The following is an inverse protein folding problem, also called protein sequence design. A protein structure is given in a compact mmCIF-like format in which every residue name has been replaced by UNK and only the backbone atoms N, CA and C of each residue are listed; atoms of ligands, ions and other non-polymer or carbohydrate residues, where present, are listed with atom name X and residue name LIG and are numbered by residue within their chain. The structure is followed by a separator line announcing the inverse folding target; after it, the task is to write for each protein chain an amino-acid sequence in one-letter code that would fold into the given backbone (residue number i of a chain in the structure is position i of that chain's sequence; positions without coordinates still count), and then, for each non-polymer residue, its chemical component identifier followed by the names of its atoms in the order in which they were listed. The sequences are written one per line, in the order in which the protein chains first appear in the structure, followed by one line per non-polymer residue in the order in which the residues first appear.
data_IF_254922343313
#
_entry.id   IF_254922343313
#
_cell.length_a   1.000
_cell.length_b   1.000
_cell.length_c   1.000
_cell.angle_alpha   90.00
_cell.angle_beta   90.00
_cell.angle_gamma   90.00
#
_symmetry.space_group_name_H-M   'P 1'
#
loop_
_entity.id
_entity.type
_entity.pdbx_description
1 polymer ?
#
# COMPACT_ATOMS: atom_id res chain seq x y z
N UNK A 1 -17.04 8.72 59.24
CA UNK A 1 -17.94 9.23 59.10
C UNK A 1 -17.99 8.96 57.38
N UNK A 2 -18.35 7.75 56.55
CA UNK A 2 -19.84 7.64 56.17
C UNK A 2 -20.45 8.82 56.14
N UNK A 3 -21.64 9.39 55.46
CA UNK A 3 -22.01 7.74 53.73
C UNK A 3 -22.47 9.37 52.73
N UNK A 4 -22.35 8.70 51.53
CA UNK A 4 -22.58 7.47 50.99
C UNK A 4 -22.40 7.68 49.55
N UNK A 5 -22.84 6.79 48.59
CA UNK A 5 -22.46 6.77 47.24
C UNK A 5 -23.95 7.08 46.10
N UNK A 6 -23.89 7.61 44.90
CA UNK A 6 -24.53 7.84 43.98
C UNK A 6 -24.15 7.74 42.19
N UNK A 7 -24.29 6.59 41.45
CA UNK A 7 -23.77 7.07 39.85
C UNK A 7 -24.51 7.12 39.20
N UNK A 8 -24.26 7.60 37.90
CA UNK A 8 -24.98 7.26 36.21
C UNK A 8 -23.94 8.01 35.59
N UNK A 9 -23.85 7.18 34.28
CA UNK A 9 -23.25 6.66 33.44
C UNK A 9 -23.90 8.39 32.73
N UNK A 10 -22.67 8.89 32.11
CA UNK A 10 -22.64 9.65 30.62
C UNK A 10 -22.76 9.60 29.64
N UNK A 11 -23.41 9.16 28.83
CA UNK A 11 -23.49 8.99 26.82
C UNK A 11 -23.54 10.66 26.34
N UNK A 12 -22.51 10.43 25.81
CA UNK A 12 -22.22 11.85 25.14
C UNK A 12 -22.71 11.50 23.58
N UNK A 13 -23.23 12.25 23.49
CA UNK A 13 -24.29 12.63 21.93
C UNK A 13 -23.72 14.13 21.27
N UNK A 14 -22.56 13.36 19.71
CA UNK A 14 -22.49 14.89 19.25
C UNK A 14 -23.14 15.80 19.03
N UNK A 15 -23.30 16.88 18.89
CA UNK A 15 -23.70 18.19 18.33
C UNK A 15 -23.32 18.74 17.09
N UNK A 16 -23.57 18.82 16.00
CA UNK A 16 -23.24 19.15 14.86
C UNK A 16 -23.63 21.01 14.71
N UNK A 17 -23.03 22.06 14.54
CA UNK A 17 -23.80 22.81 14.12
C UNK A 17 -23.81 23.25 12.79
N UNK A 18 -25.27 23.49 12.25
CA UNK A 18 -25.41 23.87 10.90
C UNK A 18 -25.39 25.70 10.97
N UNK A 19 -24.90 26.32 9.83
CA UNK A 19 -25.15 27.61 9.94
C UNK A 19 -26.28 28.36 8.84
N UNK A 20 -27.03 28.43 9.62
CA UNK A 20 -28.23 29.29 8.59
C UNK A 20 -28.21 30.62 8.18
N UNK A 21 -28.45 30.47 6.76
CA UNK A 21 -28.65 32.53 6.28
C UNK A 21 -29.81 32.32 6.34
N UNK A 22 -29.87 33.38 6.49
CA UNK A 22 -31.97 34.13 6.36
C UNK A 22 -31.96 35.25 5.69
N UNK A 23 -32.66 35.47 4.40
CA UNK A 23 -33.03 36.43 3.83
C UNK A 23 -34.78 37.13 4.00
N UNK A 24 -34.56 38.37 4.28
CA UNK A 24 -35.85 38.45 4.75
C UNK A 24 -36.78 38.86 3.71
N UNK A 25 -38.14 38.41 3.44
CA UNK A 25 -39.19 38.34 2.96
C UNK A 25 -40.43 38.76 3.76
N UNK A 26 -41.20 39.74 3.27
CA UNK A 26 -42.57 39.86 4.28
C UNK A 26 -43.48 39.20 4.16
N UNK A 27 -44.64 38.45 5.24
CA UNK A 27 -45.74 38.03 5.33
C UNK A 27 -46.38 36.60 4.77
N UNK A 28 -46.17 35.67 6.12
CA UNK A 28 -47.37 34.53 6.08
C UNK A 28 -47.12 33.86 5.83
N UNK A 29 -46.92 32.63 6.99
CA UNK A 29 -46.86 31.17 6.90
C UNK A 29 -45.91 30.60 6.11
N UNK A 30 -44.59 29.99 7.17
CA UNK A 30 -44.17 28.78 6.73
C UNK A 30 -44.21 27.75 5.95
N UNK A 31 -44.22 27.12 4.95
CA UNK A 31 -44.87 25.94 4.34
C UNK A 31 -43.73 25.43 4.12
N UNK A 32 -43.33 24.49 4.87
CA UNK A 32 -42.54 23.27 4.60
C UNK A 32 -42.33 22.63 3.10
N UNK A 33 -41.41 22.91 1.87
CA UNK A 33 -41.39 22.51 0.65
C UNK A 33 -40.14 21.69 0.73
N UNK A 34 -40.46 20.30 0.96
CA UNK A 34 -39.41 19.56 0.93
C UNK A 34 -38.75 19.31 -0.91
N UNK A 35 -37.18 19.97 -0.59
CA UNK A 35 -36.65 20.00 -1.61
C UNK A 35 -36.14 18.77 -2.06
N UNK A 36 -37.09 17.86 -2.86
CA UNK A 36 -36.41 16.63 -3.70
C UNK A 36 -35.38 16.95 -4.40
N UNK A 37 -34.54 17.88 -4.14
CA UNK A 37 -32.78 17.66 -4.75
C UNK A 37 -32.07 17.85 -4.04
N UNK A 38 -32.11 18.04 -2.57
CA UNK A 38 -31.44 17.93 -1.28
C UNK A 38 -31.40 16.76 -0.64
N UNK A 39 -31.80 15.67 -1.02
CA UNK A 39 -31.60 14.48 -0.81
C UNK A 39 -29.87 14.31 -0.69
N UNK A 40 -28.85 13.98 0.14
CA UNK A 40 -27.76 13.39 -0.03
C UNK A 40 -27.93 11.66 -0.76
N UNK A 41 -27.46 11.88 -2.10
CA UNK A 41 -27.07 10.81 -2.34
C UNK A 41 -26.54 9.95 -1.37
N UNK A 42 -27.57 8.90 -0.33
CA UNK A 42 -26.93 7.66 -0.07
C UNK A 42 -26.13 6.73 -1.23
N UNK A 43 -24.88 6.93 -1.50
CA UNK A 43 -23.73 5.60 -1.90
C UNK A 43 -24.42 4.56 -1.22
N UNK A 44 -25.70 3.44 -1.38
CA UNK A 44 -25.56 2.49 -0.68
C UNK A 44 -23.96 1.65 -0.83
N UNK A 45 -23.05 2.31 -0.29
CA UNK A 45 -21.89 1.59 0.16
C UNK A 45 -22.32 0.79 1.18
N UNK A 46 -23.17 -0.49 0.15
CA UNK A 46 -23.23 -1.33 1.32
C UNK A 46 -22.34 -2.18 2.27
N UNK A 47 -22.82 -1.54 3.58
CA UNK A 47 -21.84 -1.35 4.87
C UNK A 47 -22.35 -2.73 5.58
N UNK A 48 -23.61 -3.31 4.91
CA UNK A 48 -23.51 -5.09 5.89
C UNK A 48 -22.56 -5.60 5.41
N UNK A 49 -21.50 -5.77 6.80
CA UNK A 49 -20.73 -6.48 7.09
C UNK A 49 -20.60 -7.66 6.35
N UNK A 50 -20.09 -8.32 5.46
CA UNK A 50 -19.75 -9.07 4.68
C UNK A 50 -19.36 -10.49 5.75
N UNK A 51 -19.78 -10.62 6.36
CA UNK A 51 -20.00 -12.05 7.31
C UNK A 51 -19.66 -13.40 6.04
N UNK A 52 -18.85 -13.07 5.57
CA UNK A 52 -18.10 -14.57 4.99
C UNK A 52 -18.45 -15.71 5.73
N UNK A 53 -19.34 -16.74 5.19
CA UNK A 53 -19.63 -17.44 6.45
C UNK A 53 -18.50 -18.09 7.58
N UNK A 54 -18.95 -18.61 8.27
CA UNK A 54 -18.37 -18.94 9.39
C UNK A 54 -18.78 -20.97 8.92
N UNK A 55 -17.25 -20.98 7.94
CA UNK A 55 -17.66 -22.53 7.69
C UNK A 55 -17.03 -22.91 8.49
N UNK A 56 -17.34 -23.99 9.54
CA UNK A 56 -17.17 -24.73 10.24
C UNK A 56 -15.47 -25.13 10.53
N UNK A 57 -15.30 -25.36 11.75
CA UNK A 57 -14.15 -24.98 12.38
C UNK A 57 -13.49 -26.97 11.98
N UNK A 58 -13.04 -27.23 10.44
CA UNK A 58 -11.96 -28.06 10.59
C UNK A 58 -10.14 -27.49 10.92
N UNK A 59 -9.25 -28.53 10.87
CA UNK A 59 -8.42 -28.12 11.24
C UNK A 59 -7.80 -27.92 9.35
N UNK A 60 -6.84 -26.89 9.50
CA UNK A 60 -6.38 -25.99 7.98
C UNK A 60 -4.98 -26.37 7.61
N UNK A 61 -4.68 -26.72 6.90
CA UNK A 61 -3.30 -26.38 6.49
C UNK A 61 -2.59 -25.45 5.41
N UNK A 62 -1.81 -24.42 5.83
CA UNK A 62 -1.28 -23.32 4.68
C UNK A 62 -0.87 -24.26 3.40
N UNK A 63 -1.18 -24.37 2.03
CA UNK A 63 -0.23 -24.49 0.95
C UNK A 63 0.50 -23.74 0.11
N UNK A 64 0.35 -22.61 0.23
CA UNK A 64 0.71 -21.46 -0.65
C UNK A 64 0.13 -20.13 -0.22
N UNK A 65 1.83 -19.24 0.13
CA UNK A 65 1.40 -17.73 0.71
C UNK A 65 2.23 -17.29 -0.39
N UNK A 66 1.34 -15.90 -0.55
CA UNK A 66 1.86 -14.66 -1.32
C UNK A 66 1.61 -13.66 -0.57
N UNK A 67 2.59 -13.08 -0.60
CA UNK A 67 3.10 -11.84 0.49
C UNK A 67 3.18 -10.39 -0.13
N UNK A 68 2.23 -9.50 -0.12
CA UNK A 68 2.44 -7.78 -1.06
C UNK A 68 2.91 -7.11 0.20
N UNK A 69 4.26 -6.52 -0.29
CA UNK A 69 4.39 -5.17 1.16
C UNK A 69 5.04 -4.19 0.65
N UNK A 70 4.76 -3.28 0.56
CA UNK A 70 5.63 -1.91 0.69
C UNK A 70 6.83 -1.55 1.48
N UNK A 71 8.13 -1.44 0.64
CA UNK A 71 9.10 -1.17 1.31
C UNK A 71 9.26 -0.19 2.46
N UNK A 72 10.86 -0.19 3.00
CA UNK A 72 10.66 0.20 4.60
C UNK A 72 10.67 1.77 4.40
N UNK A 73 11.31 2.07 5.76
CA UNK A 73 11.25 3.56 5.96
C UNK A 73 12.21 3.88 4.73
N UNK A 74 12.37 5.13 4.59
CA UNK A 74 13.51 6.03 3.31
C UNK A 74 13.91 7.47 4.08
N UNK A 75 14.66 7.83 3.33
CA UNK A 75 14.98 9.37 2.95
C UNK A 75 13.32 9.51 1.96
N UNK A 76 13.28 11.26 2.25
CA UNK A 76 12.06 11.32 1.62
C UNK A 76 12.05 11.37 0.08
N UNK A 77 11.04 11.64 -1.02
CA UNK A 77 11.17 11.74 -2.55
C UNK A 77 11.21 13.40 -2.56
N UNK A 78 10.51 14.07 -1.90
CA UNK A 78 10.37 15.76 -2.10
C UNK A 78 11.34 16.14 -1.07
N UNK A 79 11.42 18.04 -1.09
CA UNK A 79 11.85 18.60 0.39
C UNK A 79 10.29 19.00 -0.02
N UNK A 80 10.89 19.53 1.67
CA UNK A 80 9.65 20.87 1.53
C UNK A 80 10.73 22.25 1.71
N UNK A 81 10.06 23.40 1.45
CA UNK A 81 11.26 24.54 1.74
C UNK A 81 11.90 24.65 3.57
N UNK A 82 12.76 24.75 3.60
CA UNK A 82 13.08 24.96 4.95
C UNK A 82 13.97 23.77 5.45
N UNK A 83 13.88 22.68 4.80
CA UNK A 83 14.58 20.96 5.06
C UNK A 83 16.11 21.64 4.17
N UNK A 84 17.13 20.70 4.89
CA UNK A 84 18.57 20.65 4.18
C UNK A 84 19.06 20.12 3.01
N UNK A 85 19.27 20.70 2.77
CA UNK A 85 20.08 20.39 1.05
C UNK A 85 20.43 18.82 0.96
N UNK A 86 20.27 17.87 -0.14
CA UNK A 86 20.73 16.90 -0.35
C UNK A 86 22.49 16.84 -0.09
N UNK A 87 22.99 15.91 0.54
CA UNK A 87 24.13 15.66 0.52
C UNK A 87 24.67 16.70 1.48
N UNK A 88 24.00 17.81 2.08
CA UNK A 88 24.83 18.52 3.30
C UNK A 88 25.03 17.64 4.52
N UNK A 89 25.98 18.47 5.27
CA UNK A 89 26.20 17.81 6.49
C UNK A 89 25.01 17.72 7.22
N UNK A 90 23.83 18.61 7.56
CA UNK A 90 22.74 18.33 8.14
C UNK A 90 21.90 17.15 7.52
N UNK A 91 21.71 17.37 5.78
CA UNK A 91 21.34 15.86 5.93
C UNK A 91 21.77 14.37 5.91
N UNK A 92 22.96 14.52 5.89
CA UNK A 92 23.79 13.17 6.19
C UNK A 92 23.64 12.79 7.83
N UNK A 93 23.43 14.23 8.67
CA UNK A 93 23.21 13.78 10.21
C UNK A 93 21.85 13.41 10.66
N UNK A 94 21.23 13.75 9.94
CA UNK A 94 19.24 13.62 9.57
C UNK A 94 19.47 12.09 9.53
N UNK A 95 19.61 11.42 7.87
CA UNK A 95 19.95 10.38 7.72
C UNK A 95 20.99 9.28 7.65
N UNK A 96 22.10 9.83 7.66
CA UNK A 96 23.27 8.73 7.74
C UNK A 96 23.85 8.20 6.56
N UNK A 97 23.93 6.93 6.63
CA UNK A 97 24.20 6.32 5.32
C UNK A 97 23.54 5.67 5.13
N UNK A 98 23.08 4.88 3.98
CA UNK A 98 22.40 4.22 3.31
C UNK A 98 22.77 3.21 2.15
N UNK A 99 22.32 2.11 2.02
CA UNK A 99 23.02 1.08 1.15
C UNK A 99 22.88 1.09 -0.31
N UNK A 100 23.84 0.67 -1.26
CA UNK A 100 23.30 0.70 -2.58
C UNK A 100 23.48 -0.60 -3.17
N UNK A 101 22.45 -0.35 -4.34
CA UNK A 101 22.33 -1.73 -5.18
C UNK A 101 23.20 -1.87 -5.93
N UNK A 102 23.73 -2.95 -5.93
CA UNK A 102 24.86 -3.63 -6.80
C UNK A 102 24.46 -3.55 -8.09
N UNK A 103 25.39 -3.37 -8.77
CA UNK A 103 25.56 -2.62 -10.64
C UNK A 103 24.47 -3.38 -11.63
N UNK A 104 24.74 -4.87 -11.05
CA UNK A 104 24.02 -5.99 -11.91
C UNK A 104 22.92 -6.05 -11.90
N UNK A 105 22.08 -4.99 -10.60
CA UNK A 105 20.64 -4.82 -10.42
C UNK A 105 19.94 -3.10 -9.95
N UNK A 106 20.79 -2.58 -10.95
CA UNK A 106 20.64 -1.27 -11.10
C UNK A 106 19.25 -1.24 -11.88
N UNK A 107 18.52 -0.28 -11.46
CA UNK A 107 17.55 0.80 -12.71
C UNK A 107 18.34 1.03 -13.92
N UNK A 108 17.51 0.74 -14.93
CA UNK A 108 17.72 1.15 -16.15
C UNK A 108 17.14 3.07 -15.43
N UNK A 109 17.65 4.08 -15.48
CA UNK A 109 17.46 5.59 -15.25
C UNK A 109 16.37 5.49 -16.77
N UNK A 110 15.05 5.74 -16.34
CA UNK A 110 14.00 5.98 -17.30
C UNK A 110 13.44 7.01 -16.28
N UNK A 111 13.05 8.65 -16.94
CA UNK A 111 13.19 9.43 -16.67
C UNK A 111 11.58 9.76 -16.70
N UNK A 112 11.21 8.76 -15.86
CA UNK A 112 9.20 8.82 -16.05
C UNK A 112 8.85 9.12 -14.50
N UNK A 113 9.54 9.81 -13.81
CA UNK A 113 8.62 10.23 -12.47
C UNK A 113 8.55 11.40 -12.93
N UNK A 114 6.99 11.15 -13.35
CA UNK A 114 5.92 12.17 -14.05
C UNK A 114 5.84 13.37 -12.32
N UNK A 115 6.39 14.17 -13.06
CA UNK A 115 5.92 15.67 -11.69
C UNK A 115 6.70 15.67 -10.38
N UNK A 116 8.52 15.72 -10.21
CA UNK A 116 9.07 16.83 -9.63
C UNK A 116 9.89 17.56 -10.58
N UNK A 117 9.48 18.23 -11.25
CA UNK A 117 10.04 19.39 -11.73
C UNK A 117 11.66 19.95 -11.56
N UNK A 118 12.26 19.44 -12.23
CA UNK A 118 13.64 20.33 -12.15
C UNK A 118 14.27 20.36 -10.98
N UNK A 119 14.83 19.20 -10.70
CA UNK A 119 16.44 18.92 -9.74
C UNK A 119 16.49 17.37 -9.69
N UNK A 120 16.10 16.50 -10.19
CA UNK A 120 16.51 15.13 -10.29
C UNK A 120 17.79 14.78 -11.56
N UNK A 121 19.03 15.32 -10.99
CA UNK A 121 19.90 14.79 -11.23
C UNK A 121 20.47 13.84 -10.21
N UNK A 122 20.57 12.71 -10.62
CA UNK A 122 21.17 11.68 -9.65
C UNK A 122 22.14 12.55 -9.28
N UNK A 123 22.64 13.29 -8.17
CA UNK A 123 23.91 14.68 -7.67
C UNK A 123 24.97 13.47 -7.95
N UNK A 124 25.95 13.53 -8.94
CA UNK A 124 27.40 12.96 -9.35
C UNK A 124 28.08 13.02 -7.78
N UNK A 125 27.72 11.93 -6.98
CA UNK A 125 29.20 11.78 -6.43
C UNK A 125 29.93 11.54 -6.04
N UNK A 126 30.29 12.58 -5.67
CA UNK A 126 31.70 13.26 -5.94
C UNK A 126 32.55 11.81 -5.41
N UNK A 127 33.81 11.48 -6.60
CA UNK A 127 34.23 10.56 -6.94
C UNK A 127 35.16 9.55 -5.73
N UNK A 128 34.07 9.44 -4.88
CA UNK A 128 34.80 8.55 -3.21
C UNK A 128 34.17 6.59 -3.69
N UNK A 129 35.29 6.21 -2.88
CA UNK A 129 35.54 4.53 -3.32
C UNK A 129 34.05 4.12 -3.64
N UNK A 130 34.38 3.12 -5.10
CA UNK A 130 33.01 2.34 -5.25
C UNK A 130 33.07 1.10 -4.51
N UNK A 131 34.05 0.98 -3.55
CA UNK A 131 33.83 0.17 -3.36
C UNK A 131 33.29 -0.36 -1.76
N UNK A 132 32.51 0.77 -1.24
CA UNK A 132 31.72 0.95 -0.32
C UNK A 132 30.88 0.47 -0.59
N UNK A 133 29.60 -0.64 0.50
CA UNK A 133 28.43 -0.89 0.61
C UNK A 133 27.27 0.31 0.72
N UNK A 134 27.80 1.24 1.82
CA UNK A 134 27.05 1.92 2.27
C UNK A 134 27.63 3.78 1.82
N UNK A 135 27.03 4.68 1.89
CA UNK A 135 27.40 5.76 1.00
C UNK A 135 26.30 6.90 1.82
N UNK A 136 26.80 8.45 1.79
CA UNK A 136 25.79 9.54 1.85
C UNK A 136 24.18 9.09 1.54
N UNK A 137 23.14 8.95 2.19
CA UNK A 137 21.80 8.90 1.74
C UNK A 137 21.25 10.00 0.89
N UNK A 138 21.09 9.35 -0.62
CA UNK A 138 20.00 10.75 -1.41
C UNK A 138 18.85 10.77 -1.40
N UNK A 139 17.76 11.24 -2.05
CA UNK A 139 16.19 10.80 -1.82
C UNK A 139 16.04 9.49 -1.99
N UNK A 140 14.85 9.22 -2.03
CA UNK A 140 13.91 8.17 -1.90
C UNK A 140 14.66 6.94 -1.91
N UNK A 141 15.79 7.03 -0.84
CA UNK A 141 16.73 5.57 -0.44
C UNK A 141 16.59 5.31 0.72
N UNK A 142 16.50 3.70 0.92
CA UNK A 142 15.56 2.84 2.32
C UNK A 142 17.05 2.94 3.11
N UNK A 143 16.59 3.30 4.32
CA UNK A 143 17.45 3.65 5.46
C UNK A 143 17.74 2.70 6.37
N UNK A 144 19.08 2.44 7.07
CA UNK A 144 18.86 1.62 8.06
C UNK A 144 17.98 1.40 9.18
N UNK A 145 16.78 2.53 9.37
CA UNK A 145 15.38 1.81 9.72
C UNK A 145 14.62 0.57 9.59
N UNK A 146 14.47 1.36 7.50
CA UNK A 146 14.01 0.33 6.71
C UNK A 146 14.54 -1.02 6.76
N UNK A 147 15.63 -0.96 6.64
CA UNK A 147 16.46 -2.45 6.52
C UNK A 147 16.25 -3.23 7.32
N UNK A 148 16.13 -2.44 8.77
CA UNK A 148 15.57 -4.00 10.02
C UNK A 148 14.07 -3.80 10.66
N UNK A 149 13.26 -2.56 9.63
CA UNK A 149 11.54 -2.83 9.41
C UNK A 149 11.63 -3.97 8.69
N UNK A 150 11.91 -4.33 7.78
CA UNK A 150 11.84 -5.45 6.65
C UNK A 150 12.66 -6.51 6.87
N UNK A 151 14.04 -6.69 7.65
CA UNK A 151 14.43 -7.74 8.60
C UNK A 151 13.21 -8.35 9.39
N UNK A 152 12.31 -7.29 10.13
CA UNK A 152 11.43 -7.85 11.20
C UNK A 152 10.36 -8.94 10.92
N UNK A 153 9.95 -8.07 9.50
CA UNK A 153 8.93 -8.70 8.77
C UNK A 153 9.59 -10.15 8.22
N UNK A 154 10.50 -10.09 8.01
CA UNK A 154 11.16 -11.41 7.25
C UNK A 154 11.06 -12.52 8.40
N UNK A 155 11.21 -12.44 9.73
CA UNK A 155 11.51 -12.73 10.85
C UNK A 155 10.21 -13.21 11.80
N UNK A 156 8.86 -12.05 11.42
CA UNK A 156 8.00 -12.58 11.58
C UNK A 156 7.23 -13.65 10.49
N UNK A 157 7.33 -13.37 9.31
CA UNK A 157 7.04 -14.91 8.40
C UNK A 157 8.07 -15.96 8.90
N UNK A 158 9.30 -15.80 9.02
CA UNK A 158 10.13 -17.30 9.92
C UNK A 158 8.96 -17.75 10.70
N UNK A 159 8.68 -16.87 11.59
CA UNK A 159 8.21 -17.65 12.95
C UNK A 159 6.65 -18.50 12.00
N UNK A 160 5.99 -17.64 11.82
CA UNK A 160 4.68 -17.58 10.94
C UNK A 160 4.57 -19.04 10.12
N UNK A 161 5.63 -19.43 9.34
CA UNK A 161 5.88 -19.94 7.92
C UNK A 161 6.87 -21.53 7.98
N UNK A 162 7.57 -21.20 9.05
CA UNK A 162 9.07 -22.14 9.12
C UNK A 162 9.14 -22.72 10.42
N UNK A 163 8.74 -21.96 11.19
CA UNK A 163 9.07 -22.29 12.41
C UNK A 163 7.40 -22.95 13.22
N UNK A 164 6.44 -22.44 12.99
CA UNK A 164 5.09 -22.82 13.50
C UNK A 164 4.42 -22.65 12.95
N UNK A 165 4.02 -24.36 12.44
CA UNK A 165 2.80 -24.70 11.12
C UNK A 165 1.83 -24.89 11.86
N UNK A 166 0.94 -23.82 11.52
CA UNK A 166 -0.57 -23.95 12.00
C UNK A 166 -1.20 -25.10 11.42
N UNK A 167 -2.12 -25.99 12.67
CA UNK A 167 -2.56 -27.20 12.15
C UNK A 167 -2.00 -28.37 12.06
N UNK A 168 -0.98 -28.42 11.77
CA UNK A 168 -0.16 -29.51 11.80
C UNK A 168 0.86 -29.58 12.18
N UNK A 169 1.41 -28.83 13.18
CA UNK A 169 2.87 -29.26 14.04
C UNK A 169 4.13 -28.91 12.76
N UNK A 170 4.13 -29.09 11.59
CA UNK A 170 5.55 -28.68 10.63
C UNK A 170 5.15 -27.23 9.84
N UNK A 171 6.37 -26.71 10.11
CA UNK A 171 6.45 -25.44 9.15
C UNK A 171 6.01 -26.07 7.42
N UNK A 172 5.45 -24.53 6.95
CA UNK A 172 4.99 -24.76 5.29
C UNK A 172 6.19 -24.70 4.38
N UNK A 173 7.39 -24.38 5.05
CA UNK A 173 8.69 -24.42 4.56
C UNK A 173 9.45 -25.58 5.28
N UNK A 174 10.26 -25.80 4.92
CA UNK A 174 11.57 -26.83 5.84
C UNK A 174 12.36 -25.74 6.58
N UNK A 175 12.66 -26.20 8.05
CA UNK A 175 13.61 -25.06 8.63
C UNK A 175 15.35 -25.64 7.64
N UNK A 176 15.30 -25.41 6.52
CA UNK A 176 16.71 -24.63 6.21
C UNK A 176 17.14 -23.57 5.96
N UNK A 177 18.05 -23.28 6.96
CA UNK A 177 18.70 -22.10 7.23
C UNK A 177 19.16 -20.58 6.17
N UNK A 178 18.65 -21.54 4.58
CA UNK A 178 18.94 -21.23 3.49
C UNK A 178 17.61 -21.19 2.92
N UNK A 179 17.08 -20.05 1.30
CA UNK A 179 16.42 -20.78 0.49
C UNK A 179 16.66 -21.76 -0.20
N UNK A 180 15.43 -22.38 -0.34
CA UNK A 180 15.35 -23.00 -1.50
C UNK A 180 14.35 -22.99 -3.15
N UNK A 181 15.65 -22.59 -3.89
CA UNK A 181 14.63 -21.80 -4.79
C UNK A 181 13.71 -22.04 -5.82
N UNK A 182 13.25 -23.08 -5.66
CA UNK A 182 11.83 -23.96 -6.02
C UNK A 182 10.73 -23.57 -4.99
N UNK A 183 11.05 -23.39 -3.98
CA UNK A 183 9.88 -23.22 -3.01
C UNK A 183 9.79 -22.20 -2.55
N UNK A 184 10.41 -20.73 -3.30
CA UNK A 184 10.51 -19.57 -2.68
C UNK A 184 10.78 -18.78 -3.81
N UNK A 185 10.00 -17.71 -4.47
CA UNK A 185 9.80 -16.57 -5.52
C UNK A 185 10.19 -15.35 -4.74
N UNK A 186 10.68 -14.66 -5.52
CA UNK A 186 10.62 -12.83 -4.80
C UNK A 186 10.58 -11.86 -6.32
N UNK A 187 9.67 -11.14 -6.13
CA UNK A 187 9.42 -10.16 -6.98
C UNK A 187 9.88 -8.69 -6.80
N UNK A 188 9.96 -7.73 -7.47
CA UNK A 188 10.35 -6.43 -6.96
C UNK A 188 10.36 -5.05 -8.00
N UNK A 189 9.86 -4.61 -7.95
CA UNK A 189 9.78 -3.22 -8.72
C UNK A 189 11.23 -2.51 -9.10
N UNK A 190 10.98 -2.12 -10.03
CA UNK A 190 12.50 -1.60 -10.23
C UNK A 190 13.30 -0.07 -9.59
N UNK A 191 12.62 -0.60 -8.38
CA UNK A 191 13.33 0.70 -7.80
C UNK A 191 14.22 0.25 -6.56
N UNK A 192 15.77 1.10 -6.44
CA UNK A 192 16.60 0.60 -5.33
C UNK A 192 15.92 0.24 -4.14
N UNK A 193 14.84 1.02 -3.44
CA UNK A 193 14.27 0.87 -2.03
C UNK A 193 13.46 -0.27 -1.88
N UNK A 194 12.45 -0.95 -2.84
CA UNK A 194 11.87 -2.21 -2.80
C UNK A 194 13.13 -3.52 -3.01
N UNK A 195 13.69 -3.12 -4.07
CA UNK A 195 14.66 -4.49 -4.14
C UNK A 195 15.68 -4.35 -2.36
N UNK A 196 16.41 -3.51 -2.02
CA UNK A 196 17.07 -3.94 -0.79
C UNK A 196 16.08 -4.14 0.33
N UNK A 197 14.58 -3.36 0.43
CA UNK A 197 13.57 -4.10 1.32
C UNK A 197 13.39 -5.91 1.29
N UNK A 198 13.08 -6.50 -0.32
CA UNK A 198 12.98 -7.56 -0.40
C UNK A 198 14.34 -8.61 0.01
N UNK A 199 15.76 -7.98 -0.40
CA UNK A 199 16.93 -8.67 0.43
C UNK A 199 17.01 -8.80 1.62
N UNK A 200 15.97 -7.54 2.54
CA UNK A 200 16.14 -7.82 4.21
C UNK A 200 15.35 -8.50 4.88
N UNK A 201 13.90 -8.43 3.94
CA UNK A 201 12.65 -9.55 4.08
C UNK A 201 13.52 -10.91 3.84
N UNK A 202 14.29 -11.22 3.21
CA UNK A 202 14.78 -12.62 3.02
C UNK A 202 15.81 -12.60 3.90
N UNK A 203 16.04 -12.05 4.46
CA UNK A 203 17.60 -11.52 5.77
C UNK A 203 17.04 -11.99 6.76
N UNK A 204 15.70 -11.54 7.04
CA UNK A 204 14.77 -12.05 8.22
C UNK A 204 14.46 -13.58 8.17
N UNK A 205 13.66 -14.02 6.88
CA UNK A 205 13.48 -15.15 6.62
C UNK A 205 14.01 -16.20 6.75
N UNK A 206 15.53 -16.39 6.06
CA UNK A 206 16.81 -16.98 6.08
C UNK A 206 18.15 -16.25 7.17
N UNK A 207 18.33 -16.46 8.44
CA UNK A 207 19.24 -15.38 8.93
C UNK A 207 20.62 -15.46 8.77
N UNK A 208 20.71 -17.38 8.22
CA UNK A 208 22.08 -17.64 8.30
C UNK A 208 22.10 -17.81 6.55
N UNK A 209 21.51 -17.49 5.55
CA UNK A 209 21.91 -17.43 3.92
C UNK A 209 22.89 -16.22 3.79
N UNK A 210 23.51 -16.84 3.09
CA UNK A 210 24.90 -15.88 2.28
C UNK A 210 23.87 -14.68 2.09
N UNK A 211 24.38 -13.34 1.82
CA UNK A 211 23.99 -11.76 1.04
C UNK A 211 23.91 -11.91 -0.10
N UNK A 212 24.78 -12.59 -0.99
CA UNK A 212 24.78 -12.83 -2.80
C UNK A 212 23.99 -13.51 -2.79
N UNK A 213 23.59 -14.54 -2.36
CA UNK A 213 22.47 -15.63 -2.75
C UNK A 213 21.13 -14.98 -2.79
N UNK A 214 20.60 -14.10 -1.45
CA UNK A 214 19.74 -13.45 -1.08
C UNK A 214 19.68 -12.68 -1.70
N UNK A 215 20.59 -11.39 -2.32
CA UNK A 215 19.90 -10.40 -3.84
C UNK A 215 19.87 -11.22 -4.44
N UNK A 216 20.33 -12.43 -4.93
CA UNK A 216 20.29 -13.23 -6.41
C UNK A 216 18.96 -13.55 -6.50
N UNK A 217 18.29 -13.98 -5.39
CA UNK A 217 17.01 -14.70 -5.56
C UNK A 217 15.73 -13.36 -6.04
N UNK A 218 16.11 -11.69 -5.78
CA UNK A 218 15.26 -11.26 -6.27
C UNK A 218 14.78 -10.64 -7.35
N UNK A 219 13.82 -11.23 -8.37
CA UNK A 219 13.76 -10.69 -9.66
C UNK A 219 12.96 -9.66 -9.69
N UNK A 220 13.26 -8.64 -11.10
CA UNK A 220 12.91 -7.64 -11.12
C UNK A 220 12.20 -7.78 -12.45
N UNK A 221 11.05 -8.56 -12.71
CA UNK A 221 10.18 -8.98 -13.95
C UNK A 221 10.66 -7.79 -15.17
N UNK A 222 10.34 -6.55 -14.38
CA UNK A 222 9.57 -5.66 -15.18
C UNK A 222 11.02 -3.96 -15.15
N UNK A 223 11.98 -3.92 -15.52
CA UNK A 223 12.91 -3.25 -15.65
C UNK A 223 12.41 -1.65 -15.70
N UNK A 224 11.73 -1.69 -16.49
CA UNK A 224 11.13 -0.65 -17.23
C UNK A 224 9.35 -0.26 -16.88
N UNK A 225 9.04 0.74 -16.13
CA UNK A 225 8.02 1.42 -15.27
C UNK A 225 6.49 1.32 -16.64
N UNK A 226 7.09 0.93 -17.90
CA UNK A 226 5.46 0.69 -18.64
C UNK A 226 5.31 -0.05 -18.96
N UNK A 227 6.18 -1.19 -18.64
CA UNK A 227 5.44 -2.56 -18.38
C UNK A 227 4.74 -3.57 -17.04
N UNK A 228 5.11 -2.70 -15.97
CA UNK A 228 4.83 -2.70 -14.20
C UNK A 228 3.73 -3.46 -14.20
N UNK A 229 3.52 -4.39 -13.19
CA UNK A 229 2.07 -4.84 -13.07
C UNK A 229 1.87 -4.63 -11.60
N UNK A 230 2.70 -4.10 -11.04
CA UNK A 230 2.48 -4.55 -9.08
C UNK A 230 2.41 -2.86 -9.09
N UNK A 231 2.20 -1.92 -9.93
CA UNK A 231 1.38 -0.58 -9.37
C UNK A 231 0.14 -0.01 -10.45
N UNK A 232 -0.63 0.81 -9.95
CA UNK A 232 -1.17 1.21 -10.92
C UNK A 232 -0.38 2.12 -12.30
N UNK A 233 -0.46 1.79 -13.32
CA UNK A 233 0.05 1.88 -14.19
C UNK A 233 -0.23 3.37 -15.14
N UNK A 234 -0.21 4.76 -14.96
CA UNK A 234 -0.52 5.67 -15.77
C UNK A 234 0.35 6.16 -16.39
N UNK A 235 1.09 5.27 -16.30
CA UNK A 235 2.63 5.88 -17.65
C UNK A 235 1.89 5.16 -19.18
N UNK A 236 1.96 3.72 -19.16
CA UNK A 236 1.30 3.04 -20.34
C UNK A 236 -0.18 3.10 -20.08
N UNK A 237 -1.08 3.24 -19.27
CA UNK A 237 -2.65 3.68 -19.73
C UNK A 237 -3.28 5.24 -19.72
N UNK A 238 -3.59 5.28 -20.78
CA UNK A 238 -4.36 6.70 -21.28
C UNK A 238 -5.85 7.12 -20.41
N UNK A 239 -6.25 5.38 -20.25
CA UNK A 239 -7.64 5.65 -19.79
C UNK A 239 -7.70 5.67 -18.22
N UNK A 240 -6.55 4.54 -17.60
CA UNK A 240 -6.65 4.97 -16.52
C UNK A 240 -5.86 6.30 -15.47
N UNK A 241 -4.34 7.06 -16.66
CA UNK A 241 -4.94 8.41 -16.34
C UNK A 241 -5.51 9.24 -16.21
N UNK A 242 -6.28 9.20 -17.08
CA UNK A 242 -7.99 10.43 -17.62
C UNK A 242 -8.64 10.12 -15.96
N UNK A 243 -8.69 8.43 -15.58
CA UNK A 243 -9.80 8.43 -14.49
C UNK A 243 -9.39 8.75 -13.14
N UNK A 244 -7.49 9.08 -13.12
CA UNK A 244 -6.55 9.35 -12.43
C UNK A 244 -7.17 10.63 -11.91
N UNK A 245 -7.29 11.81 -13.02
CA UNK A 245 -7.40 13.21 -13.21
C UNK A 245 -8.44 13.60 -12.76
N UNK A 246 -9.35 12.97 -13.10
CA UNK A 246 -11.12 12.88 -12.85
C UNK A 246 -11.10 12.99 -10.63
N UNK A 247 -10.16 11.75 -10.35
CA UNK A 247 -10.35 11.53 -9.04
C UNK A 247 -9.70 12.90 -8.46
N UNK A 248 -8.55 12.96 -8.70
CA UNK A 248 -7.68 14.38 -8.55
C UNK A 248 -8.38 15.23 -8.22
N UNK A 249 -9.30 15.79 -9.43
CA UNK A 249 -10.05 16.76 -9.55
C UNK A 249 -11.37 17.15 -8.57
N UNK A 250 -12.11 15.21 -8.06
CA UNK A 250 -12.93 15.46 -7.05
C UNK A 250 -12.19 15.69 -5.63
N UNK A 251 -11.10 15.10 -5.45
CA UNK A 251 -10.57 15.30 -3.85
C UNK A 251 -10.06 16.71 -3.60
N UNK A 252 -9.03 17.15 -4.89
CA UNK A 252 -8.69 18.45 -4.72
C UNK A 252 -10.00 19.63 -4.95
N UNK A 253 -11.32 19.02 -4.55
CA UNK A 253 -12.35 19.80 -4.80
C UNK A 253 -12.90 19.83 -3.27
N UNK A 254 -12.34 18.72 -2.43
CA UNK A 254 -13.08 18.50 -1.25
C UNK A 254 -12.64 19.38 -0.02
N UNK A 255 -13.36 19.84 0.74
CA UNK A 255 -13.51 20.81 1.96
C UNK A 255 -11.87 20.49 2.73
N UNK A 256 -11.87 18.99 2.99
CA UNK A 256 -10.54 18.63 3.59
C UNK A 256 -9.16 19.28 2.91
N UNK A 257 -9.28 18.93 1.34
CA UNK A 257 -8.04 18.84 0.92
C UNK A 257 -7.65 20.51 0.53
N UNK A 258 -8.55 21.62 0.32
CA UNK A 258 -8.42 22.81 0.02
C UNK A 258 -8.06 23.43 1.56
N UNK A 259 -8.63 22.91 2.55
CA UNK A 259 -8.10 23.65 4.24
C UNK A 259 -6.53 22.87 4.08
N UNK A 260 -5.75 21.99 4.40
CA UNK A 260 -5.01 20.97 4.36
C UNK A 260 -3.96 22.21 3.61
N UNK A 261 -4.42 22.23 1.86
CA UNK A 261 -2.85 23.23 1.36
C UNK A 261 -3.51 24.35 1.71
N UNK A 262 -4.41 24.95 1.81
CA UNK A 262 -4.94 26.35 2.60
C UNK A 262 -3.30 26.67 4.12
N UNK A 263 -3.62 25.37 4.75
CA UNK A 263 -2.87 25.48 6.31
C UNK A 263 -1.41 25.35 5.77
N UNK A 264 -1.26 24.26 4.31
CA UNK A 264 0.56 24.14 3.94
C UNK A 264 0.91 25.41 3.56
N UNK A 265 0.30 26.19 2.76
CA UNK A 265 0.41 27.51 1.88
C UNK A 265 1.05 28.63 3.16
N UNK A 266 0.31 28.32 4.17
CA UNK A 266 0.44 29.49 5.44
C UNK A 266 1.84 29.22 6.15
N UNK A 267 2.48 27.79 6.37
CA UNK A 267 3.39 26.97 6.67
C UNK A 267 4.89 26.96 6.08
N UNK A 268 4.36 27.17 5.02
CA UNK A 268 6.37 27.20 3.79
C UNK A 268 6.44 28.31 3.28
N UNK A 269 8.06 28.38 3.04
CA UNK A 269 7.82 29.55 2.16
C UNK A 269 7.43 29.21 0.64
N UNK A 270 7.38 29.94 -0.42
CA UNK A 270 6.79 30.12 -1.42
C UNK A 270 4.91 29.79 -1.52
N UNK A 271 4.43 29.72 -0.09
CA UNK A 271 3.03 29.96 0.01
C UNK A 271 2.48 28.70 -0.91
N UNK A 272 1.36 29.41 -1.66
CA UNK A 272 -0.02 28.69 -2.66
C UNK A 272 0.57 28.26 -3.43
N UNK A 273 1.65 29.09 -4.40
CA UNK A 273 1.92 28.36 -5.11
C UNK A 273 2.99 26.90 -5.00
N UNK A 274 3.90 27.14 -4.28
CA UNK A 274 4.47 25.81 -3.81
C UNK A 274 3.64 24.73 -2.93
N UNK A 275 2.90 25.04 -2.10
CA UNK A 275 1.80 23.93 -1.97
C UNK A 275 1.04 23.70 -2.68
N UNK A 276 0.18 24.21 -3.94
CA UNK A 276 -0.19 23.54 -4.90
C UNK A 276 0.98 22.62 -5.67
N UNK A 277 2.48 22.89 -5.70
CA UNK A 277 3.07 22.35 -6.73
C UNK A 277 3.21 21.08 -5.96
N UNK A 278 3.30 21.19 -4.73
CA UNK A 278 3.66 19.89 -3.69
C UNK A 278 2.51 19.31 -3.90
N UNK A 279 1.22 19.72 -3.58
CA UNK A 279 0.10 18.79 -3.67
C UNK A 279 0.08 18.29 -1.97
N UNK A 280 -0.63 17.41 -1.92
CA UNK A 280 -1.44 16.83 -0.78
C UNK A 280 -0.27 15.19 -0.49
N UNK A 281 0.48 15.02 -1.41
CA UNK A 281 1.58 13.51 -1.74
C UNK A 281 2.50 13.95 -1.30
N UNK A 282 2.99 15.19 -2.17
CA UNK A 282 4.34 15.66 -2.10
C UNK A 282 5.01 16.64 -1.07
N UNK A 283 3.98 17.35 0.01
CA UNK A 283 3.62 17.55 1.01
C UNK A 283 3.73 16.67 2.17
N UNK A 284 3.02 15.74 1.98
CA UNK A 284 3.31 14.57 2.86
C UNK A 284 4.20 13.57 3.03
N UNK A 285 4.90 13.40 2.04
CA UNK A 285 5.97 12.43 1.76
C UNK A 285 7.29 12.46 3.07
N UNK A 286 7.93 13.85 2.93
CA UNK A 286 9.00 14.26 3.74
C UNK A 286 8.21 13.89 5.14
N UNK A 287 7.07 14.69 5.42
CA UNK A 287 6.63 14.27 7.03
C UNK A 287 5.62 13.50 8.04
N UNK A 288 5.98 11.90 6.46
CA UNK A 288 5.59 10.80 6.85
C UNK A 288 7.63 10.51 6.96
N UNK A 289 8.49 10.72 6.08
CA UNK A 289 9.81 10.25 6.54
C UNK A 289 10.20 10.48 7.73
N UNK A 290 10.28 11.62 8.41
CA UNK A 290 10.69 12.53 9.35
C UNK A 290 10.39 12.06 10.35
N UNK A 291 9.08 11.66 10.63
CA UNK A 291 7.86 11.19 11.38
C UNK A 291 8.30 9.53 11.69
N UNK A 292 8.43 8.95 10.77
CA UNK A 292 8.94 7.39 10.82
C UNK A 292 10.07 7.54 11.29
N UNK A 293 10.97 8.28 11.46
CA UNK A 293 12.70 8.62 12.08
C UNK A 293 12.74 9.45 13.42
N UNK A 294 11.38 9.58 13.90
CA UNK A 294 11.36 10.45 15.22
C UNK A 294 11.97 12.08 14.68
N UNK A 295 12.54 12.31 13.24
CA UNK A 295 12.88 13.35 13.34
C UNK A 295 12.09 14.83 13.58
N UNK A 296 12.80 16.00 14.18
CA UNK A 296 11.32 16.88 13.68
C UNK A 296 11.07 17.79 12.64
N UNK A 297 9.54 17.87 13.04
CA UNK A 297 8.96 18.64 11.53
C UNK A 297 9.52 19.87 11.34
N UNK A 298 9.63 20.33 9.75
CA UNK A 298 10.31 21.67 9.52
C UNK A 298 9.47 22.62 10.40
N UNK A 299 9.83 23.61 10.66
CA UNK A 299 9.44 25.02 11.22
C UNK A 299 8.26 25.32 10.63
N UNK A 300 7.05 26.14 11.82
CA UNK A 300 5.30 26.55 10.59
C UNK A 300 4.74 24.66 11.03
N UNK A 301 5.43 23.80 10.27
CA UNK A 301 4.28 22.53 10.14
C UNK A 301 3.98 21.90 11.79
N UNK A 302 2.87 21.56 11.97
CA UNK A 302 2.41 21.14 13.20
C UNK A 302 2.19 19.40 12.82
N UNK A 303 2.16 18.66 13.51
CA UNK A 303 1.34 17.15 13.37
C UNK A 303 -0.15 17.33 13.47
N UNK A 304 -0.34 17.85 13.37
CA UNK A 304 -2.22 18.22 13.26
C UNK A 304 -2.11 18.29 11.40
N UNK A 305 -1.24 19.45 10.92
CA UNK A 305 -1.09 19.43 9.52
C UNK A 305 -0.61 18.46 8.48
N UNK A 306 0.53 17.66 9.22
CA UNK A 306 1.24 16.76 8.76
C UNK A 306 0.15 15.44 8.64
N UNK A 307 -0.80 15.11 9.32
CA UNK A 307 -2.32 14.25 9.56
C UNK A 307 -3.62 14.80 8.52
N UNK A 308 -3.36 15.50 8.58
CA UNK A 308 -4.49 16.10 7.64
C UNK A 308 -3.92 16.19 5.81
N UNK A 309 -2.21 16.24 5.42
CA UNK A 309 -1.70 16.01 4.16
C UNK A 309 -1.86 14.36 4.10
N UNK A 310 -1.64 13.28 5.35
CA UNK A 310 -1.76 11.95 4.77
C UNK A 310 -3.46 11.48 5.16
N UNK A 311 -3.91 12.23 5.41
CA UNK A 311 -5.91 11.92 5.29
C UNK A 311 -6.05 12.41 3.79
N UNK A 312 -6.07 13.46 3.43
CA UNK A 312 -5.93 14.19 2.69
C UNK A 312 -5.49 12.87 0.95
N UNK A 313 -4.39 12.72 1.19
CA UNK A 313 -3.60 11.69 0.47
C UNK A 313 -4.09 10.77 0.42
N UNK A 314 -4.45 9.63 1.56
CA UNK A 314 -5.12 8.76 1.59
C UNK A 314 -6.64 8.80 1.29
N UNK A 315 -7.59 10.10 1.17
CA UNK A 315 -8.63 10.03 0.07
C UNK A 315 -8.42 10.02 -1.74
N UNK A 316 -7.17 10.59 -1.71
CA UNK A 316 -6.39 10.59 -3.15
C UNK A 316 -6.59 9.25 -3.66
N UNK A 317 -5.34 8.75 -3.05
CA UNK A 317 -5.29 7.24 -3.44
C UNK A 317 -6.50 6.10 -3.15
N UNK A 318 -7.25 6.33 -2.68
CA UNK A 318 -8.65 5.76 -2.39
C UNK A 318 -9.37 5.44 -3.65
N UNK A 319 -10.21 7.10 -4.19
CA UNK A 319 -10.25 7.73 -5.28
C UNK A 319 -9.88 7.09 -6.16
N UNK A 320 -8.23 7.96 -6.39
CA UNK A 320 -7.88 6.78 -7.73
C UNK A 320 -6.98 5.33 -7.99
N UNK A 321 -7.48 4.75 -7.21
CA UNK A 321 -7.23 3.35 -7.30
C UNK A 321 -9.06 2.48 -7.42
N UNK A 322 -9.68 3.21 -6.74
CA UNK A 322 -11.17 3.39 -7.51
C UNK A 322 -12.18 2.43 -6.43
N UNK A 323 -11.84 2.68 -5.14
CA UNK A 323 -13.00 2.17 -4.64
C UNK A 323 -14.13 1.85 -4.30
N UNK A 324 -14.98 3.09 -5.26
CA UNK A 324 -15.61 3.16 -5.83
C UNK A 324 -16.09 2.70 -7.49
N UNK A 325 -14.94 1.89 -8.05
CA UNK A 325 -14.99 2.05 -9.56
C UNK A 325 -14.46 0.54 -10.45
N UNK A 326 -15.61 -0.18 -9.97
CA UNK A 326 -14.45 -1.49 -11.28
C UNK A 326 -14.10 -1.56 -12.43
N UNK A 327 -14.23 -0.02 -13.41
CA UNK A 327 -13.12 0.33 -14.48
C UNK A 327 -11.62 0.99 -13.87
N UNK A 328 -11.51 1.29 -13.46
CA UNK A 328 -10.39 1.74 -12.39
C UNK A 328 -9.75 0.42 -11.53
N UNK A 329 -10.54 -0.35 -10.52
CA UNK A 329 -9.56 -1.44 -10.34
C UNK A 329 -9.31 -2.38 -10.90
N UNK A 330 -10.00 -2.90 -11.85
CA UNK A 330 -9.67 -3.70 -13.27
C UNK A 330 -8.46 -3.26 -14.23
N UNK A 331 -8.43 -1.69 -14.38
CA UNK A 331 -7.34 -1.26 -15.24
C UNK A 331 -5.82 -0.89 -14.57
N UNK A 332 -6.12 -0.65 -13.02
CA UNK A 332 -5.40 -0.53 -12.07
C UNK A 332 -4.47 -1.81 -11.21
N UNK A 333 -5.47 -2.94 -10.84
CA UNK A 333 -4.33 -3.73 -10.48
C UNK A 333 -5.47 -5.34 -10.77
N UNK A 334 -6.00 -4.97 -12.31
CA UNK A 334 -5.87 -6.48 -12.80
C UNK A 334 -5.41 -7.33 -12.82
N UNK A 335 -4.18 -6.66 -13.66
CA UNK A 335 -2.97 -7.57 -14.05
C UNK A 335 -2.37 -8.33 -12.90
N UNK A 336 -2.03 -7.14 -11.85
CA UNK A 336 -1.65 -8.38 -10.45
C UNK A 336 -2.79 -9.31 -10.05
N UNK A 337 -3.74 -8.86 -9.84
CA UNK A 337 -4.99 -9.85 -9.57
C UNK A 337 -5.07 -10.88 -10.28
N UNK A 338 -4.59 -10.52 -11.02
CA UNK A 338 -4.48 -12.17 -12.31
C UNK A 338 -3.17 -12.80 -12.17
N UNK A 339 -2.56 -12.44 -11.76
CA UNK A 339 -0.59 -13.21 -11.33
C UNK A 339 -1.49 -14.03 -9.76
N UNK A 340 -1.72 -13.59 -9.27
CA UNK A 340 -2.05 -14.18 -7.72
C UNK A 340 -3.04 -15.03 -7.49
N UNK A 341 -4.18 -14.66 -8.68
CA UNK A 341 -4.89 -15.67 -8.88
C UNK A 341 -4.27 -17.52 -9.58
N UNK A 342 -3.72 -16.76 -10.57
CA UNK A 342 -2.81 -17.80 -11.41
C UNK A 342 -1.75 -18.51 -10.39
N UNK A 343 -1.21 -18.06 -9.45
CA UNK A 343 -0.53 -18.77 -8.74
C UNK A 343 -1.38 -19.86 -7.97
N UNK A 344 -2.22 -19.16 -6.96
CA UNK A 344 -3.46 -19.98 -6.32
C UNK A 344 -4.08 -21.42 -7.12
N UNK A 345 -4.43 -20.95 -8.54
CA UNK A 345 -4.73 -22.05 -9.85
C UNK A 345 -3.73 -23.20 -9.94
N UNK A 346 -2.46 -22.36 -10.33
CA UNK A 346 -1.40 -23.63 -10.32
C UNK A 346 -0.82 -24.68 -9.22
N UNK A 347 -1.23 -23.70 -8.26
CA UNK A 347 -0.88 -24.70 -6.69
C UNK A 347 -2.05 -25.93 -6.30
N UNK A 348 -3.77 -25.65 -6.67
CA UNK A 348 -4.78 -26.06 -6.24
C UNK A 348 -4.80 -27.56 -7.69
N UNK A 349 -4.35 -27.32 -8.59
CA UNK A 349 -4.41 -27.85 -10.17
C UNK A 349 -3.20 -28.82 -10.20
N UNK A 350 -1.61 -28.19 -9.01
CA UNK A 350 -0.90 -29.12 -8.88
C UNK A 350 -0.45 -29.11 -7.47
N UNK A 351 -0.94 -29.95 -6.64
CA UNK A 351 -0.72 -30.04 -5.06
C UNK A 351 0.70 -30.63 -4.91
N UNK A 352 1.47 -31.02 -5.60
CA UNK A 352 3.37 -30.97 -5.65
C UNK A 352 3.75 -30.31 -6.10
N UNK A 353 3.29 -29.53 -6.49
CA UNK A 353 4.54 -27.99 -6.59
C UNK A 353 5.23 -27.54 -5.69
N UNK A 354 6.62 -27.51 -5.77
CA UNK A 354 7.53 -27.16 -4.62
C UNK A 354 6.96 -25.80 -3.79
N UNK A 355 6.50 -24.98 -5.12
CA UNK A 355 6.63 -23.34 -4.48
C UNK A 355 5.50 -23.10 -3.09
N UNK A 356 5.71 -22.81 -2.73
CA UNK A 356 5.26 -22.50 -1.27
C UNK A 356 5.27 -21.14 -0.24
N UNK A 357 6.24 -19.87 -0.75
CA UNK A 357 6.24 -18.57 -0.58
C UNK A 357 6.32 -18.03 -1.93
N UNK A 358 5.79 -16.89 -1.94
CA UNK A 358 5.78 -15.95 -2.82
C UNK A 358 5.80 -14.36 -2.25
N UNK A 359 6.99 -14.02 -2.57
CA UNK A 359 6.80 -12.33 -2.16
C UNK A 359 6.83 -11.18 -3.11
N UNK A 360 6.56 -10.74 -3.31
CA UNK A 360 6.34 -9.15 -3.59
C UNK A 360 6.62 -7.49 -2.98
N UNK A 361 7.46 -7.12 -3.90
CA UNK A 361 8.25 -5.81 -3.00
C UNK A 361 7.62 -4.81 -3.68
N UNK A 362 7.09 -3.53 -3.29
CA UNK A 362 6.36 -2.68 -4.40
C UNK A 362 5.95 -1.66 -3.04
N UNK A 363 5.18 -0.77 -3.04
CA UNK A 363 4.83 0.79 -2.73
C UNK A 363 3.80 0.46 -1.89
N UNK A 364 3.19 1.89 -1.04
CA UNK A 364 2.11 2.31 -0.51
C UNK A 364 0.80 2.11 -1.93
N UNK A 365 0.93 2.65 -2.77
CA UNK A 365 -0.19 2.57 -4.25
C UNK A 365 -0.17 0.99 -4.22
N UNK A 366 0.39 0.05 -4.12
CA UNK A 366 0.43 -1.83 -4.55
C UNK A 366 -0.49 -1.95 -3.48
N UNK A 367 -0.26 -1.65 -2.36
CA UNK A 367 -0.92 -1.85 -1.36
C UNK A 367 -2.37 -1.61 -1.20
N UNK A 368 -2.50 0.02 -1.31
CA UNK A 368 -4.08 0.35 -1.67
C UNK A 368 -4.41 0.28 -2.82
N UNK A 369 -3.89 -0.27 -3.75
CA UNK A 369 -4.77 -0.68 -4.92
C UNK A 369 -5.19 -2.30 -5.08
N UNK A 370 -4.37 -3.00 -3.92
CA UNK A 370 -4.85 -4.66 -4.17
C UNK A 370 -5.71 -4.66 -2.77
N UNK A 371 -5.82 -3.49 -2.06
CA UNK A 371 -7.06 -3.26 -0.79
C UNK A 371 -8.07 -3.19 -1.76
N UNK A 372 -8.42 -1.61 -2.78
CA UNK A 372 -9.45 -1.57 -3.34
C UNK A 372 -9.87 -2.53 -4.46
N UNK A 373 -8.86 -2.95 -5.13
CA UNK A 373 -9.11 -4.13 -6.03
C UNK A 373 -9.77 -5.27 -5.26
N UNK A 374 -9.74 -5.80 -4.40
CA UNK A 374 -10.34 -6.73 -3.24
C UNK A 374 -11.46 -6.19 -2.59
N UNK A 375 -11.58 -4.69 -2.38
CA UNK A 375 -12.79 -4.23 -1.72
C UNK A 375 -12.51 -4.46 -0.20
N UNK A 376 -11.39 -4.28 0.04
CA UNK A 376 -11.02 -4.66 1.50
C UNK A 376 -10.58 -3.15 2.18
N UNK A 377 -11.21 -2.82 3.39
CA UNK A 377 -10.74 -1.54 3.74
C UNK A 377 -9.48 -1.49 4.32
N UNK A 378 -8.89 0.16 3.89
CA UNK A 378 -8.12 0.89 4.39
C UNK A 378 -8.46 2.23 4.94
N UNK A 379 -7.82 2.37 6.60
CA UNK A 379 -8.09 3.52 6.98
C UNK A 379 -7.35 4.36 6.62
N UNK A 380 -6.32 4.19 6.41
CA UNK A 380 -5.04 5.79 6.07
C UNK A 380 -3.91 5.26 5.38
N UNK A 381 -3.09 6.30 5.35
CA UNK A 381 -1.86 5.95 3.54
C UNK A 381 -1.47 4.62 4.78
N UNK A 382 -0.83 3.46 3.97
CA UNK A 382 -0.34 2.48 4.51
C UNK A 382 0.74 2.96 5.11
N UNK A 383 1.21 2.01 6.58
CA UNK A 383 2.40 2.59 6.88
C UNK A 383 3.49 1.70 5.97
N UNK A 384 4.75 2.19 6.71
CA UNK A 384 6.31 1.57 6.30
C UNK A 384 6.33 -0.19 6.53
N UNK A 385 6.43 -0.62 5.64
CA UNK A 385 6.60 -1.81 5.78
C UNK A 385 5.55 -2.97 6.24
N UNK A 386 4.37 -2.12 5.89
CA UNK A 386 3.00 -2.64 5.84
C UNK A 386 2.97 -4.23 4.79
N UNK A 387 2.09 -4.75 5.06
CA UNK A 387 1.99 -6.30 3.88
C UNK A 387 0.39 -7.30 4.21
N UNK A 388 0.17 -7.22 2.88
CA UNK A 388 -1.03 -8.00 2.65
C UNK A 388 -0.63 -9.13 2.36
N UNK A 389 -1.01 -9.94 3.39
CA UNK A 389 -0.72 -11.53 2.73
C UNK A 389 -2.26 -12.32 2.38
N UNK A 390 -1.42 -13.45 1.41
CA UNK A 390 -2.94 -14.05 0.86
C UNK A 390 -2.38 -15.80 1.05
N UNK A 391 -3.09 -16.37 1.95
CA UNK A 391 -2.83 -17.82 2.35
C UNK A 391 -3.68 -18.48 1.90
N UNK A 392 -3.02 -19.86 0.76
CA UNK A 392 -3.99 -20.88 0.34
C UNK A 392 -3.93 -21.78 0.95
N UNK A 393 -5.27 -21.94 2.17
CA UNK A 393 -5.53 -23.31 2.82
C UNK A 393 -6.10 -24.37 2.95
N UNK A 394 -5.80 -25.55 2.99
CA UNK A 394 -6.01 -26.98 2.62
C UNK A 394 -7.13 -27.51 4.02
N UNK A 395 -8.22 -28.00 3.57
CA UNK A 395 -8.95 -28.40 4.90
C UNK A 395 -8.23 -29.79 5.19
N UNK A 396 -8.02 -30.15 6.45
CA UNK A 396 -7.22 -31.52 6.97
C UNK A 396 -7.98 -32.48 7.26
N UNK A 397 -8.52 -33.73 6.89
CA UNK A 397 -9.37 -34.66 7.13
C UNK A 397 -8.85 -35.11 8.54
N UNK A 398 -10.27 -34.81 9.60
CA UNK A 398 -10.15 -35.34 10.77
C UNK A 398 -10.61 -36.82 10.76
N UNK A 399 -9.97 -37.25 11.19
CA UNK A 399 -10.36 -39.31 11.31
C UNK A 399 -11.41 -39.98 11.29
N UNK A 400 -11.61 -38.57 12.90
CA UNK A 400 -13.62 -39.60 12.92
C UNK A 400 -14.31 -38.96 12.43
N UNK A 401 -14.53 -38.31 10.97
CA UNK A 401 -16.10 -37.85 9.99
C UNK A 401 -15.59 -38.70 8.65
N UNK A 402 -16.26 -39.25 8.09
CA UNK A 402 -16.77 -39.66 6.93
C UNK A 402 -15.92 -38.87 5.99
N UNK A 403 -15.41 -39.24 5.18
CA UNK A 403 -14.49 -38.47 3.82
C UNK A 403 -15.45 -37.74 2.82
N UNK A 404 -16.09 -36.38 3.38
CA UNK A 404 -16.78 -35.81 2.47
C UNK A 404 -15.88 -33.98 3.04
N UNK A 405 -15.08 -33.93 3.60
CA UNK A 405 -14.24 -32.71 3.78
C UNK A 405 -12.70 -32.86 3.99
N UNK A 406 -12.23 -33.60 2.98
CA UNK A 406 -10.87 -33.82 2.13
C UNK A 406 -10.70 -32.81 1.24
N UNK A 407 -9.70 -31.76 0.57
CA UNK A 407 -10.03 -31.32 -0.28
C UNK A 407 -10.76 -29.86 -0.70
N UNK A 408 -11.01 -29.27 0.21
CA UNK A 408 -11.33 -27.88 0.33
C UNK A 408 -10.58 -27.26 -0.06
N UNK A 409 -10.47 -25.98 -0.96
CA UNK A 409 -9.51 -25.08 -0.85
C UNK A 409 -9.89 -23.65 0.00
N UNK A 410 -9.62 -22.92 0.81
CA UNK A 410 -9.75 -21.85 1.10
C UNK A 410 -8.75 -20.44 1.49
N UNK A 411 -8.81 -19.46 1.11
CA UNK A 411 -8.16 -18.36 0.45
C UNK A 411 -8.10 -17.47 2.13
N UNK A 412 -7.46 -17.01 2.76
CA UNK A 412 -7.04 -16.23 3.82
C UNK A 412 -6.24 -14.88 3.19
N UNK A 413 -6.73 -13.82 3.55
CA UNK A 413 -6.13 -12.54 3.30
C UNK A 413 -6.35 -11.88 4.80
N UNK A 414 -4.79 -11.36 5.24
CA UNK A 414 -4.70 -10.37 6.14
C UNK A 414 -3.98 -9.36 5.44
N UNK A 415 -4.39 -8.59 6.17
CA UNK A 415 -3.50 -7.01 6.06
C UNK A 415 -2.86 -6.56 7.36
N UNK A 416 -1.70 -6.56 7.52
CA UNK A 416 -0.72 -5.23 8.79
C UNK A 416 -0.37 -4.32 7.94
N UNK A 417 -0.93 -3.04 8.43
CA UNK A 417 -0.45 -1.72 8.50
C UNK A 417 0.64 -1.30 9.28
N UNK A 418 2.03 -1.56 8.35
CA UNK A 418 3.08 -1.47 9.29
C UNK A 418 3.52 -2.90 9.76
N UNK A 419 4.38 -2.94 10.85
CA UNK A 419 4.55 -3.97 11.12
C UNK A 419 4.00 -5.12 12.11
N UNK A 420 3.61 -6.63 11.88
CA UNK A 420 2.91 -6.79 12.70
C UNK A 420 3.21 -6.94 14.38
N UNK A 421 2.31 -6.78 14.97
CA UNK A 421 1.96 -6.95 16.21
C UNK A 421 1.02 -7.79 16.87
N UNK A 422 1.46 -7.28 18.27
CA UNK A 422 0.19 -8.56 19.09
C UNK A 422 -1.10 -8.10 19.24
N UNK A 423 -1.63 -6.71 18.31
CA UNK A 423 -2.64 -6.63 17.90
C UNK A 423 -3.48 -7.03 17.00
N UNK A 424 -2.90 -7.97 16.22
CA UNK A 424 -3.22 -8.75 15.00
C UNK A 424 -3.31 -7.66 13.51
N UNK A 425 -3.87 -8.22 12.50
CA UNK A 425 -4.05 -7.55 11.01
C UNK A 425 -4.96 -6.92 11.47
N UNK A 426 -5.23 -5.56 10.90
CA UNK A 426 -6.41 -4.94 10.29
C UNK A 426 -7.34 -5.34 9.45
N UNK A 427 -6.73 -6.51 8.57
CA UNK A 427 -8.04 -7.37 8.05
C UNK A 427 -7.73 -8.84 8.10
N UNK A 428 -8.51 -9.75 8.47
CA UNK A 428 -8.56 -10.89 8.56
C UNK A 428 -9.89 -11.50 8.01
N UNK A 429 -10.31 -12.02 6.44
CA UNK A 429 -10.98 -12.49 5.73
C UNK A 429 -10.32 -13.82 5.22
N UNK A 430 -11.10 -14.92 5.64
CA UNK A 430 -11.43 -16.30 5.11
C UNK A 430 -12.55 -16.57 4.10
N UNK A 431 -12.04 -16.96 2.76
CA UNK A 431 -12.96 -17.19 1.80
C UNK A 431 -13.00 -18.62 1.16
N UNK A 432 -13.96 -19.05 1.05
CA UNK A 432 -13.97 -20.11 -0.16
C UNK A 432 -13.18 -20.00 -1.58
N UNK A 433 -12.52 -21.46 -1.89
CA UNK A 433 -12.29 -20.76 -3.42
C UNK A 433 -12.79 -20.16 -4.81
N UNK A 434 -13.87 -20.85 -4.47
CA UNK A 434 -15.33 -20.24 -5.20
C UNK A 434 -15.83 -18.66 -5.02
N UNK A 435 -15.72 -18.25 -3.57
CA UNK A 435 -15.93 -16.80 -3.41
C UNK A 435 -14.88 -16.16 -3.57
N UNK A 436 -13.42 -16.58 -3.54
CA UNK A 436 -12.41 -15.81 -4.33
C UNK A 436 -12.72 -15.67 -5.58
N UNK A 437 -12.73 -16.67 -6.04
CA UNK A 437 -12.61 -16.50 -7.64
C UNK A 437 -14.19 -15.82 -7.88
N UNK A 438 -14.80 -15.85 -7.52
CA UNK A 438 -16.13 -14.86 -7.73
C UNK A 438 -15.77 -13.66 -7.63
N UNK A 439 -15.31 -13.20 -6.22
CA UNK A 439 -14.76 -11.77 -6.33
C UNK A 439 -13.67 -11.32 -7.34
N UNK A 440 -12.57 -12.21 -7.87
CA UNK A 440 -11.60 -11.72 -8.71
C UNK A 440 -11.39 -11.73 -9.96
N UNK A 441 -12.82 -12.85 -10.70
CA UNK A 441 -13.33 -12.80 -12.13
C UNK A 441 -13.33 -11.29 -12.86
N UNK A 442 -14.23 -10.42 -12.12
CA UNK A 442 -14.02 -9.13 -12.80
C UNK A 442 -13.24 -8.20 -12.61
N UNK A 443 -11.83 -8.58 -11.88
CA UNK A 443 -11.00 -7.77 -11.78
C UNK A 443 -9.56 -8.66 -12.89
N UNK A 444 -9.94 -9.81 -13.10
CA UNK A 444 -8.76 -10.47 -13.85
C UNK A 444 -8.55 -10.20 -15.42
N UNK A 445 -7.43 -9.40 -15.72
CA UNK A 445 -6.98 -8.65 -16.75
C UNK A 445 -5.21 -8.95 -17.62
N UNK A 446 -6.14 -9.56 -18.71
CA UNK A 446 -5.10 -9.95 -19.68
C UNK A 446 -3.84 -8.82 -19.95
N UNK A 447 -2.95 -9.11 -20.63
CA UNK A 447 -1.95 -7.73 -21.13
C UNK A 447 -2.80 -7.15 -22.47
N UNK A 448 -3.50 -8.21 -23.45
CA UNK A 448 -3.99 -8.17 -24.56
C UNK A 448 -5.21 -7.05 -24.26
N UNK A 449 -5.83 -7.72 -23.09
CA UNK A 449 -7.12 -6.55 -22.85
C UNK A 449 -7.02 -5.77 -22.39
N UNK A 450 -5.75 -5.28 -21.74
CA UNK A 450 -5.71 -3.59 -20.68
C UNK A 450 -5.03 -3.11 -21.95
N UNK A 451 -4.18 -3.23 -22.81
CA UNK A 451 -3.95 -2.64 -23.87
C UNK A 451 -4.94 -2.35 -24.91
N UNK A 452 -5.92 -2.79 -24.98
CA UNK A 452 -7.12 -2.91 -25.75
C UNK A 452 -8.16 -1.53 -24.53
N UNK A 453 -8.23 -1.78 -23.19
CA UNK A 453 -9.11 -1.18 -21.97
C UNK A 453 -8.44 0.22 -22.04
N UNK A 454 -7.36 0.23 -21.85
CA UNK A 454 -6.14 1.44 -21.70
C UNK A 454 -6.36 3.00 -22.26
N UNK A 455 -7.18 2.49 -24.10
CA UNK A 455 -7.44 3.51 -25.16
C UNK A 455 -8.41 4.35 -24.96
N UNK A 456 -8.26 5.55 -24.98
CA UNK A 456 -9.01 6.49 -24.49
C UNK A 456 -10.49 6.70 -25.61
N UNK A 457 -11.26 6.87 -25.04
CA UNK A 457 -12.90 6.36 -26.08
C UNK A 457 -12.84 7.22 -27.04
N UNK A 458 -13.39 6.86 -28.08
CA UNK A 458 -13.67 7.82 -29.17
C UNK A 458 -14.24 9.51 -29.41
N UNK A 459 -13.66 10.23 -29.47
CA UNK A 459 -13.69 11.73 -28.87
C UNK A 459 -13.42 12.14 -27.70
N UNK A 460 -12.52 11.75 -27.34
CA UNK A 460 -11.95 11.87 -26.04
C UNK A 460 -10.31 12.77 -26.32
N UNK A 461 -10.36 13.73 -25.59
CA UNK A 461 -8.77 14.39 -25.45
C UNK A 461 -7.93 13.51 -24.60
N UNK A 462 -6.51 13.35 -25.33
CA UNK A 462 -5.79 12.58 -24.34
C UNK A 462 -5.43 13.03 -22.87
N UNK A 463 -5.17 12.59 -21.97
CA UNK A 463 -5.30 12.87 -20.73
C UNK A 463 -3.78 14.05 -20.54
N UNK A 464 -3.65 14.83 -19.83
CA UNK A 464 -2.43 15.69 -19.47
C UNK A 464 -1.68 14.67 -19.16
N UNK A 465 0.06 14.79 -18.87
CA UNK A 465 1.08 13.90 -18.31
C UNK A 465 0.77 13.79 -16.78
N UNK A 466 1.19 12.32 -16.16
CA UNK A 466 0.87 11.83 -15.08
C UNK A 466 1.71 12.97 -14.19
N UNK A 467 1.11 13.03 -12.79
CA UNK A 467 1.73 13.96 -11.63
C UNK A 467 0.93 13.40 -10.99
N UNK A 468 1.51 13.66 -9.27
CA UNK A 468 1.47 12.87 -8.15
C UNK A 468 0.49 14.09 -7.54
#
# INVERSE_FOLDING_TARGET
MQTVAGGVAAATAGLASHVLWARKGRRGKLQLIPCALCEPRKAEVDTSARHFADGAEGIRQVRLVQVLHRHGARTPLALLPGMPAVGSTDWESMWGQCRRVRSSKQPVASEVEGSVSSLSSEGSASAGDASSEYGPCGMGQLTRLGERQLEALGSFLRGRYLLHGEGSGKGLLQDSHSPVPSEVAVFSTSTSRTILSAQFLLKGLFPSADGQLLADLVQVPHSDWLNETMVHNYASCDRLRQLQAEARSRVYGGLLTRHTLARLAEAIAGGEEEAQRLGVVGGGDPLRSLRAHGLPLPAGISEGLARDLDASGHALLEDSHGMGSLEVRRLGAGRLTADLDARIAARTANSQSPLRLIDYSAHDTSISGLLCALGLPQHRWADLASSIIIELLEDVAIPEKPPEASGHWHIRVLFYDGLPSEQGPQVDVTLTLAAWQAAVAPLRLSQAEYEIQCRMPPGMLKPPPHTW
#
